data_IF_390630574016
#
_entry.id   IF_390630574016
#
_cell.length_a   1.000
_cell.length_b   1.000
_cell.length_c   1.000
_cell.angle_alpha   90.00
_cell.angle_beta   90.00
_cell.angle_gamma   90.00
#
_symmetry.space_group_name_H-M   'P 1'
#
loop_
_entity.id
_entity.type
_entity.pdbx_description
1 polymer ?
#
# COMPACT_ATOMS: atom_id res chain seq x y z
N UNK A 1 -17.56 21.62 -5.96
CA UNK A 1 -17.49 20.23 -6.51
C UNK A 1 -15.42 20.23 -6.37
N UNK A 2 -14.82 19.68 -5.82
CA UNK A 2 -13.51 18.98 -5.92
C UNK A 2 -13.32 18.43 -6.84
N UNK A 3 -12.83 19.05 -8.39
CA UNK A 3 -12.50 18.14 -9.06
C UNK A 3 -10.70 17.23 -9.47
N UNK A 4 -10.46 17.73 -8.15
CA UNK A 4 -9.16 17.34 -8.28
C UNK A 4 -9.23 16.04 -7.18
N UNK A 5 -10.15 16.00 -6.54
CA UNK A 5 -10.85 14.74 -5.66
C UNK A 5 -11.93 13.67 -6.32
N UNK A 6 -12.17 13.92 -7.36
CA UNK A 6 -13.05 13.31 -8.58
C UNK A 6 -11.69 12.11 -9.37
N UNK A 7 -11.01 13.33 -9.36
CA UNK A 7 -9.85 12.63 -10.69
C UNK A 7 -8.87 11.59 -9.74
N UNK A 8 -8.92 12.16 -8.19
CA UNK A 8 -8.19 11.45 -7.18
C UNK A 8 -8.43 9.77 -7.03
N UNK A 9 -10.13 10.14 -7.05
CA UNK A 9 -10.32 8.76 -6.82
C UNK A 9 -9.93 7.50 -8.49
N UNK A 10 -9.51 7.85 -8.94
CA UNK A 10 -8.91 6.88 -9.89
C UNK A 10 -7.79 6.53 -9.35
N UNK A 11 -6.69 6.78 -9.17
CA UNK A 11 -5.65 6.51 -8.46
C UNK A 11 -5.51 4.94 -8.30
N UNK A 12 -6.23 4.17 -7.65
CA UNK A 12 -6.34 2.86 -7.43
C UNK A 12 -6.27 2.28 -8.86
N UNK A 13 -7.67 2.62 -9.52
CA UNK A 13 -7.81 2.37 -11.29
C UNK A 13 -6.14 2.33 -12.22
N UNK A 14 -5.98 3.53 -11.88
CA UNK A 14 -4.28 4.18 -12.96
C UNK A 14 -3.08 2.99 -12.18
N UNK A 15 -2.94 2.66 -10.60
CA UNK A 15 -1.85 2.25 -10.54
C UNK A 15 -1.70 0.63 -10.96
N UNK A 16 -2.93 -0.12 -11.47
CA UNK A 16 -2.79 -1.20 -12.05
C UNK A 16 -1.34 -1.08 -13.58
N UNK A 17 -1.69 0.02 -14.13
CA UNK A 17 -0.57 0.24 -15.31
C UNK A 17 1.02 -0.22 -14.65
N UNK A 18 1.39 1.02 -14.18
CA UNK A 18 2.82 0.91 -14.08
C UNK A 18 3.22 -0.46 -13.02
N UNK A 19 2.05 -0.91 -12.44
CA UNK A 19 2.63 -2.35 -11.50
C UNK A 19 2.62 -3.18 -12.73
N UNK A 20 1.56 -3.53 -13.76
CA UNK A 20 1.97 -4.32 -14.96
C UNK A 20 2.81 -3.97 -15.83
N UNK A 21 3.24 -3.02 -16.27
CA UNK A 21 4.61 -3.16 -17.29
C UNK A 21 5.76 -2.92 -16.69
N UNK A 22 6.11 -2.64 -15.40
CA UNK A 22 7.18 -2.30 -14.94
C UNK A 22 7.44 -4.10 -14.35
N UNK A 23 6.43 -4.57 -13.73
CA UNK A 23 6.95 -6.11 -13.79
C UNK A 23 6.82 -6.87 -15.51
N UNK A 24 6.75 -6.80 -16.26
CA UNK A 24 6.64 -7.09 -17.11
C UNK A 24 7.72 -6.65 -18.01
N UNK A 25 8.22 -5.63 -17.83
CA UNK A 25 9.72 -5.09 -17.86
C UNK A 25 11.36 -5.49 -17.43
N UNK A 26 10.84 -6.31 -15.90
CA UNK A 26 11.57 -7.10 -15.39
C UNK A 26 11.86 -8.47 -16.10
N UNK A 27 10.50 -8.81 -16.17
CA UNK A 27 10.54 -10.40 -16.39
C UNK A 27 11.14 -10.49 -17.99
N UNK A 28 10.95 -9.56 -18.85
CA UNK A 28 11.29 -9.46 -19.94
C UNK A 28 12.98 -9.19 -19.96
N UNK A 29 13.49 -8.39 -19.31
CA UNK A 29 15.29 -8.27 -18.84
C UNK A 29 15.53 -9.20 -18.58
N UNK A 30 14.79 -9.91 -17.45
CA UNK A 30 15.81 -11.31 -17.07
C UNK A 30 15.59 -12.08 -17.53
N UNK A 31 14.58 -12.27 -18.53
CA UNK A 31 14.56 -13.17 -19.83
C UNK A 31 15.34 -13.19 -21.04
N UNK A 32 15.48 -11.99 -21.33
CA UNK A 32 16.37 -11.53 -22.76
C UNK A 32 17.85 -12.06 -22.79
N UNK A 33 18.60 -12.52 -21.47
CA UNK A 33 19.51 -12.87 -20.69
C UNK A 33 19.94 -14.46 -21.16
N UNK A 34 19.07 -15.19 -21.47
CA UNK A 34 18.83 -16.22 -21.93
C UNK A 34 18.82 -16.58 -23.82
N UNK A 35 19.25 -16.91 -24.08
CA UNK A 35 20.27 -16.71 -25.54
C UNK A 35 18.79 -16.95 -26.41
N UNK A 36 17.40 -17.72 -26.06
CA UNK A 36 16.56 -18.45 -26.74
C UNK A 36 15.82 -16.73 -26.59
N UNK A 37 15.77 -16.10 -25.58
CA UNK A 37 14.50 -15.10 -25.12
C UNK A 37 15.36 -13.72 -25.85
N UNK A 38 16.51 -13.51 -26.53
CA UNK A 38 16.85 -12.57 -26.83
C UNK A 38 15.98 -11.52 -27.61
N UNK A 39 15.54 -11.64 -28.29
CA UNK A 39 14.64 -11.11 -29.19
C UNK A 39 13.30 -9.83 -28.05
N UNK A 40 13.18 -10.52 -26.50
CA UNK A 40 12.77 -9.38 -25.69
C UNK A 40 13.24 -8.54 -25.33
N UNK A 41 14.23 -8.28 -25.52
CA UNK A 41 15.40 -7.26 -25.37
C UNK A 41 14.86 -5.67 -26.05
N UNK A 42 13.81 -6.17 -27.10
CA UNK A 42 13.21 -4.60 -28.05
C UNK A 42 12.20 -4.52 -26.85
N UNK A 43 11.42 -5.29 -26.86
CA UNK A 43 10.19 -5.01 -25.60
C UNK A 43 10.32 -4.14 -24.31
N UNK A 44 11.66 -4.48 -23.96
CA UNK A 44 12.27 -4.13 -22.72
C UNK A 44 11.90 -2.23 -22.78
N UNK A 45 12.63 -1.81 -23.44
CA UNK A 45 12.75 -0.85 -23.81
C UNK A 45 11.19 0.05 -23.63
N UNK A 46 10.32 -0.58 -24.71
CA UNK A 46 8.90 0.01 -24.90
C UNK A 46 8.03 -0.03 -23.32
N UNK A 47 8.31 -1.06 -22.67
CA UNK A 47 7.48 -1.67 -21.25
C UNK A 47 8.01 -1.11 -20.39
N UNK A 48 9.07 -0.32 -20.20
CA UNK A 48 9.41 0.54 -19.43
C UNK A 48 9.37 2.17 -19.55
N UNK A 49 9.16 2.40 -20.61
CA UNK A 49 8.20 3.90 -21.19
C UNK A 49 7.38 3.43 -20.44
N UNK A 50 6.03 2.67 -21.34
CA UNK A 50 4.77 2.63 -21.01
C UNK A 50 4.90 2.66 -19.27
N UNK A 51 5.37 1.71 -18.72
CA UNK A 51 5.58 2.00 -17.04
C UNK A 51 6.02 2.99 -16.29
N UNK A 52 7.05 3.68 -16.63
CA UNK A 52 7.62 5.24 -15.97
C UNK A 52 6.43 6.01 -16.48
N UNK A 53 5.49 6.62 -17.60
CA UNK A 53 4.62 7.46 -18.16
C UNK A 53 3.75 7.09 -17.16
N UNK A 54 3.01 5.27 -16.82
CA UNK A 54 1.82 5.51 -16.63
C UNK A 54 2.27 5.52 -14.73
N UNK A 55 3.51 5.21 -14.30
CA UNK A 55 3.87 5.70 -12.93
C UNK A 55 3.81 6.97 -12.67
N UNK A 56 4.10 7.91 -13.41
CA UNK A 56 4.41 9.30 -13.42
C UNK A 56 2.76 9.76 -13.07
N UNK A 57 1.54 9.47 -13.58
CA UNK A 57 0.30 9.38 -14.03
C UNK A 57 -0.32 8.76 -12.76
N UNK A 58 0.03 7.95 -12.29
CA UNK A 58 -0.31 7.36 -10.98
C UNK A 58 0.33 8.09 -9.53
N UNK A 59 1.16 8.71 -9.77
CA UNK A 59 1.71 9.33 -8.74
C UNK A 59 0.60 10.92 -8.55
N UNK A 60 0.68 11.77 -10.27
CA UNK A 60 -0.07 12.51 -10.06
C UNK A 60 -1.48 12.83 -9.43
N UNK A 61 -2.17 11.44 -9.82
CA UNK A 61 -3.64 11.19 -9.19
C UNK A 61 -3.18 10.99 -7.64
N UNK A 62 -2.37 10.21 -7.22
CA UNK A 62 -1.93 9.83 -5.65
C UNK A 62 -1.99 11.04 -5.27
N UNK A 63 -1.55 12.23 -5.62
CA UNK A 63 -1.32 13.57 -5.52
C UNK A 63 -2.27 14.22 -5.06
N UNK A 64 -3.49 14.55 -5.75
CA UNK A 64 -4.71 14.46 -5.66
C UNK A 64 -6.16 13.90 -4.76
N UNK A 65 -5.39 12.74 -4.61
CA UNK A 65 -6.44 12.26 -3.22
C UNK A 65 -5.52 12.20 -1.70
N UNK A 66 -4.65 12.48 -2.01
CA UNK A 66 -3.54 12.61 -0.62
C UNK A 66 -3.89 13.87 0.50
N UNK A 67 -4.47 14.74 0.07
CA UNK A 67 -5.72 15.40 0.82
C UNK A 67 -6.69 14.68 1.51
N UNK A 68 -7.60 13.53 0.85
CA UNK A 68 -8.41 13.12 2.02
C UNK A 68 -7.84 12.87 3.40
N UNK A 69 -8.87 13.42 4.25
CA UNK A 69 -8.93 13.21 5.97
C UNK A 69 -9.04 11.37 6.32
N UNK A 70 -7.64 10.56 6.90
CA UNK A 70 -8.08 9.58 7.90
C UNK A 70 -6.58 8.51 7.22
N UNK A 71 -6.02 8.82 6.31
CA UNK A 71 -4.45 8.50 6.48
C UNK A 71 -3.56 8.49 7.66
N UNK A 72 -2.70 7.47 7.98
CA UNK A 72 -2.18 7.66 8.58
C UNK A 72 -0.62 8.48 8.14
N UNK A 73 -0.42 9.91 8.64
CA UNK A 73 0.69 10.73 7.69
C UNK A 73 1.68 9.94 7.58
N UNK A 74 2.65 9.10 9.11
CA UNK A 74 3.86 8.32 8.30
C UNK A 74 3.45 7.56 7.31
N UNK A 75 2.65 6.45 7.41
CA UNK A 75 2.43 5.49 6.09
C UNK A 75 2.23 6.70 5.10
N UNK A 76 1.13 7.12 4.66
CA UNK A 76 1.36 7.82 3.36
C UNK A 76 2.65 8.73 3.11
N UNK A 77 3.33 9.73 3.80
CA UNK A 77 4.70 10.23 3.61
C UNK A 77 5.22 8.89 3.30
N UNK A 78 5.69 7.32 3.21
CA UNK A 78 6.76 6.78 3.34
C UNK A 78 5.87 6.12 1.22
N UNK A 79 4.71 6.23 1.61
CA UNK A 79 4.20 5.22 0.37
C UNK A 79 4.43 6.49 -0.75
N UNK A 80 4.42 7.63 -0.48
CA UNK A 80 4.38 9.31 -1.68
C UNK A 80 5.48 9.05 -2.29
N UNK A 81 7.19 8.76 -0.94
CA UNK A 81 8.00 8.43 -1.51
C UNK A 81 8.69 7.42 -2.10
N UNK A 82 8.37 6.17 -1.57
CA UNK A 82 8.76 5.27 -2.13
C UNK A 82 7.73 5.05 -4.29
N UNK A 83 6.91 6.12 -4.14
CA UNK A 83 5.82 6.09 -5.20
C UNK A 83 7.04 6.53 -6.13
N UNK A 84 7.40 7.74 -5.69
CA UNK A 84 8.18 8.92 -6.60
C UNK A 84 9.61 8.38 -6.91
N UNK A 85 9.92 7.45 -6.16
CA UNK A 85 10.91 6.67 -6.16
C UNK A 85 10.50 5.64 -7.24
N UNK A 86 9.86 5.00 -7.86
CA UNK A 86 9.45 3.85 -8.67
C UNK A 86 9.36 4.90 -10.16
N UNK A 87 8.95 6.12 -9.88
CA UNK A 87 9.01 7.05 -11.06
C UNK A 87 10.71 7.38 -11.60
N UNK A 88 11.66 8.10 -10.48
CA UNK A 88 12.18 8.29 -10.92
C UNK A 88 13.45 6.47 -11.57
N UNK A 89 13.24 5.58 -10.85
CA UNK A 89 14.12 4.52 -11.15
C UNK A 89 13.51 3.67 -12.79
N UNK A 90 12.12 3.62 -13.01
CA UNK A 90 11.52 3.35 -13.86
C UNK A 90 11.88 4.36 -15.14
N UNK A 91 12.27 5.62 -15.11
CA UNK A 91 12.51 6.52 -15.62
C UNK A 91 13.77 6.59 -16.05
N UNK A 92 14.91 6.46 -15.02
CA UNK A 92 16.30 5.92 -15.16
C UNK A 92 16.88 4.76 -15.83
N UNK A 93 15.97 3.46 -15.60
CA UNK A 93 16.35 2.03 -16.76
C UNK A 93 15.83 2.67 -17.91
N UNK A 94 14.54 3.56 -18.59
CA UNK A 94 14.21 3.40 -19.66
C UNK A 94 15.42 4.61 -20.23
N UNK A 95 15.79 5.61 -19.55
CA UNK A 95 16.59 6.92 -20.06
C UNK A 95 18.78 5.35 -20.43
N UNK A 96 18.64 4.25 -19.62
CA UNK A 96 19.56 3.25 -19.73
C UNK A 96 19.30 2.87 -21.04
N UNK A 97 18.17 2.11 -21.31
CA UNK A 97 18.22 1.08 -22.27
C UNK A 97 17.71 2.11 -23.69
N UNK A 98 17.85 3.29 -23.94
CA UNK A 98 18.13 4.13 -25.33
C UNK A 98 19.36 4.55 -25.19
N UNK A 99 20.45 3.97 -24.60
CA UNK A 99 21.48 4.53 -24.36
C UNK A 99 21.76 5.74 -24.18
N UNK A 100 21.02 6.54 -23.47
CA UNK A 100 21.84 7.89 -22.74
C UNK A 100 22.39 8.19 -22.21
N UNK A 101 22.32 6.67 -20.99
CA UNK A 101 22.68 6.57 -19.85
C UNK A 101 23.36 5.73 -20.16
N UNK A 102 24.98 5.47 -19.82
CA UNK A 102 25.48 3.97 -19.73
C UNK A 102 26.43 3.63 -18.36
N UNK A 103 25.56 2.21 -18.23
CA UNK A 103 26.35 1.45 -16.87
C UNK A 103 26.35 0.01 -17.29
N UNK A 104 26.98 -0.64 -16.54
CA UNK A 104 26.94 -2.02 -16.81
C UNK A 104 25.86 -3.02 -16.95
N UNK A 105 26.05 -3.87 -17.16
CA UNK A 105 24.67 -4.47 -17.06
C UNK A 105 24.40 -5.33 -15.60
N UNK A 106 25.51 -5.42 -14.56
CA UNK A 106 25.28 -5.47 -13.51
C UNK A 106 24.97 -4.46 -12.34
N UNK A 107 25.44 -3.41 -12.79
CA UNK A 107 24.30 -2.19 -11.92
C UNK A 107 23.17 -1.86 -12.68
N UNK A 108 22.47 -2.29 -13.87
CA UNK A 108 21.22 -2.53 -13.96
C UNK A 108 20.39 -3.57 -13.80
N UNK A 109 20.96 -4.42 -13.74
CA UNK A 109 20.39 -6.08 -12.89
C UNK A 109 19.79 -5.46 -11.26
N UNK A 110 20.71 -4.72 -10.85
CA UNK A 110 20.47 -4.48 -9.43
C UNK A 110 19.40 -3.20 -9.36
N UNK A 111 19.31 -2.30 -10.17
CA UNK A 111 18.19 -0.97 -10.66
C UNK A 111 17.07 -1.96 -10.52
N UNK A 112 16.86 -2.87 -11.70
CA UNK A 112 15.48 -3.59 -11.43
C UNK A 112 15.57 -4.52 -10.25
N UNK A 113 16.07 -4.86 -9.31
CA UNK A 113 15.84 -5.58 -7.92
C UNK A 113 15.39 -4.79 -7.30
N UNK A 114 16.10 -3.44 -7.50
CA UNK A 114 15.90 -2.22 -6.35
C UNK A 114 14.51 -1.61 -6.52
N UNK A 115 13.89 -1.28 -8.42
CA UNK A 115 12.65 -1.06 -8.83
C UNK A 115 11.15 -2.22 -8.33
N UNK A 116 11.56 -3.12 -8.19
CA UNK A 116 10.65 -4.22 -8.10
C UNK A 116 10.66 -4.39 -6.57
N UNK A 117 11.31 -4.08 -5.55
CA UNK A 117 11.58 -3.89 -4.18
C UNK A 117 10.82 -2.89 -3.66
N UNK A 118 10.81 -1.50 -4.11
CA UNK A 118 9.59 -0.39 -4.08
C UNK A 118 9.08 -0.76 -4.90
N UNK A 119 8.59 -0.75 -5.99
CA UNK A 119 7.24 -1.36 -6.73
C UNK A 119 6.10 -2.13 -5.35
N UNK A 120 7.05 -3.06 -4.53
CA UNK A 120 6.08 -4.43 -3.50
C UNK A 120 5.81 -3.63 -1.84
N UNK A 121 6.61 -2.57 -1.83
CA UNK A 121 7.12 -1.67 -0.60
C UNK A 121 5.92 -0.85 -0.70
N UNK A 122 5.96 -0.19 -2.03
CA UNK A 122 4.63 0.99 -2.40
C UNK A 122 3.41 0.15 -2.32
N UNK A 123 3.06 -1.10 -2.89
CA UNK A 123 2.07 -1.22 -3.15
C UNK A 123 1.38 -1.93 -1.46
N UNK A 124 2.25 -2.55 -0.73
CA UNK A 124 2.21 -2.68 0.72
C UNK A 124 1.62 -1.48 1.52
N UNK A 125 2.23 -0.81 1.46
CA UNK A 125 1.64 0.50 2.15
C UNK A 125 0.50 1.26 1.56
N UNK A 126 0.50 0.81 0.20
CA UNK A 126 -1.38 1.38 -0.50
C UNK A 126 -2.19 0.42 -0.36
N UNK A 127 -1.98 -0.70 0.08
CA UNK A 127 -3.10 -1.80 0.96
C UNK A 127 -2.66 -1.50 2.23
N UNK A 128 -1.91 -0.79 3.04
CA UNK A 128 -2.07 -0.33 4.45
C UNK A 128 -3.01 1.29 4.56
N UNK A 129 -2.62 1.84 3.44
CA UNK A 129 -3.86 3.10 3.53
C UNK A 129 -5.03 2.45 3.67
N UNK A 130 -5.31 1.64 2.30
CA UNK A 130 -6.91 1.45 1.77
C UNK A 130 -7.46 0.27 2.57
N UNK A 131 -7.00 -0.61 3.60
CA UNK A 131 -7.42 -1.86 3.95
C UNK A 131 -7.01 -1.87 5.40
N UNK A 132 -6.42 -0.85 6.17
CA UNK A 132 -5.49 -0.79 7.62
C UNK A 132 -4.66 -1.72 7.33
N UNK A 133 -3.77 -1.54 8.69
CA UNK A 133 -3.00 -2.05 9.30
C UNK A 133 -2.62 -3.72 9.44
N UNK A 134 -2.03 -4.82 8.66
CA UNK A 134 -2.03 -6.07 8.63
C UNK A 134 -3.15 -6.72 7.95
N UNK A 135 -3.84 -5.84 6.85
CA UNK A 135 -4.60 -6.70 6.24
C UNK A 135 -4.15 -8.01 5.00
N UNK A 136 -2.59 -8.23 4.81
CA UNK A 136 -2.22 -9.06 4.31
C UNK A 136 -1.69 -10.39 5.45
N UNK A 137 -2.03 -9.93 6.34
CA UNK A 137 -1.22 -11.30 7.43
C UNK A 137 -2.24 -11.63 7.74
N UNK A 138 -3.61 -11.20 8.11
CA UNK A 138 -4.81 -11.23 8.66
C UNK A 138 -5.40 -12.88 8.92
N UNK A 139 -5.15 -13.35 7.48
CA UNK A 139 -4.94 -14.95 7.09
C UNK A 139 -4.07 -15.37 6.65
N UNK A 140 -2.70 -14.97 7.02
CA UNK A 140 -1.80 -15.40 6.99
C UNK A 140 -1.85 -16.97 8.02
N UNK A 141 -1.07 -18.29 7.42
CA UNK A 141 -0.84 -19.34 7.96
C UNK A 141 -0.16 -19.02 9.39
N UNK A 142 0.16 -19.59 10.28
CA UNK A 142 0.85 -19.53 11.73
C UNK A 142 2.26 -18.89 11.57
N UNK A 143 2.69 -19.81 10.45
CA UNK A 143 4.35 -19.91 9.94
C UNK A 143 4.94 -17.70 9.53
N UNK A 144 3.94 -17.69 8.38
CA UNK A 144 4.16 -16.23 8.41
C UNK A 144 3.83 -15.51 9.40
N UNK A 145 2.57 -15.56 10.19
CA UNK A 145 2.68 -15.07 11.40
C UNK A 145 3.50 -14.64 12.35
N UNK A 146 4.24 -15.60 12.75
CA UNK A 146 5.10 -15.26 13.35
C UNK A 146 6.56 -14.82 12.55
N UNK A 147 6.67 -14.64 11.28
CA UNK A 147 7.63 -14.44 10.62
C UNK A 147 7.58 -12.78 10.44
N UNK A 148 6.10 -12.87 10.57
CA UNK A 148 5.79 -11.39 10.29
C UNK A 148 5.94 -9.94 11.24
N UNK A 149 5.87 -10.59 12.24
CA UNK A 149 5.77 -10.07 13.66
C UNK A 149 4.69 -9.37 13.96
N UNK A 150 3.32 -10.31 13.42
CA UNK A 150 1.73 -9.99 13.62
C UNK A 150 1.60 -10.82 14.43
N UNK A 151 1.36 -10.48 16.41
CA UNK A 151 0.77 -10.73 16.94
C UNK A 151 -0.73 -10.43 16.52
N UNK A 152 -1.33 -10.59 15.04
CA UNK A 152 -2.62 -10.47 14.93
C UNK A 152 -3.24 -10.55 15.95
N UNK A 153 -4.41 -9.28 16.24
CA UNK A 153 -4.94 -8.98 17.40
C UNK A 153 -5.82 -10.07 17.38
N UNK A 154 -6.31 -11.20 18.14
CA UNK A 154 -7.04 -12.34 18.27
C UNK A 154 -8.68 -11.53 18.58
N UNK A 155 -9.09 -11.61 17.81
CA UNK A 155 -10.64 -10.40 17.88
C UNK A 155 -11.10 -11.68 19.64
N UNK A 156 -11.32 -11.02 19.93
CA UNK A 156 -11.69 -11.97 21.24
C UNK A 156 -12.96 -12.56 20.65
N UNK A 157 -13.24 -14.08 20.78
CA UNK A 157 -14.10 -14.95 20.27
C UNK A 157 -15.40 -14.18 21.05
N UNK A 158 -16.86 -14.11 20.03
CA UNK A 158 -17.60 -13.76 20.65
C UNK A 158 -18.19 -14.25 22.46
N UNK A 159 -17.21 -15.53 22.08
CA UNK A 159 -17.72 -17.07 23.08
C UNK A 159 -17.14 -16.33 24.70
N UNK A 160 -16.00 -15.43 24.61
CA UNK A 160 -15.93 -14.98 25.99
C UNK A 160 -16.63 -13.89 26.65
N UNK A 161 -18.09 -13.41 26.01
CA UNK A 161 -18.49 -12.65 27.56
C UNK A 161 -18.48 -13.40 28.32
N UNK A 162 -18.43 -13.18 29.25
CA UNK A 162 -18.01 -14.05 30.95
C UNK A 162 -19.69 -14.65 31.21
N UNK A 163 -20.00 -16.07 31.59
CA UNK A 163 -21.01 -16.54 31.84
C UNK A 163 -22.03 -16.17 32.93
N UNK A 164 -21.34 -15.07 33.99
CA UNK A 164 -21.87 -14.75 34.80
C UNK A 164 -22.16 -12.98 34.82
N UNK A 165 -23.41 -12.46 34.51
CA UNK A 165 -23.65 -11.10 33.91
C UNK A 165 -23.03 -9.78 34.77
N UNK A 166 -22.49 -10.48 36.34
CA UNK A 166 -21.60 -9.51 37.02
C UNK A 166 -20.60 -9.39 37.22
N UNK A 167 -19.88 -10.07 36.35
CA UNK A 167 -18.88 -10.03 35.58
C UNK A 167 -18.31 -9.33 34.53
N UNK A 168 -19.34 -9.31 33.56
CA UNK A 168 -19.52 -7.83 32.02
C UNK A 168 -18.98 -6.60 32.32
N UNK A 169 -17.97 -5.98 31.70
CA UNK A 169 -17.39 -4.51 31.90
C UNK A 169 -18.08 -4.71 29.81
N UNK A 170 -19.41 -3.75 29.91
CA UNK A 170 -20.32 -3.28 28.65
C UNK A 170 -19.23 -3.17 27.68
N UNK A 171 -18.66 -2.10 27.75
CA UNK A 171 -17.79 -1.62 26.81
C UNK A 171 -16.90 -2.29 26.38
N UNK A 172 -16.07 -3.00 27.40
CA UNK A 172 -14.89 -4.17 26.75
C UNK A 172 -15.11 -5.27 26.35
N UNK A 173 -16.40 -5.67 26.96
CA UNK A 173 -16.55 -7.09 26.61
C UNK A 173 -17.91 -7.26 25.31
N UNK A 174 -18.73 -6.30 25.22
CA UNK A 174 -19.84 -6.54 24.21
C UNK A 174 -19.56 -5.25 23.44
N UNK A 175 -19.32 -3.83 23.32
CA UNK A 175 -19.34 -2.63 22.49
C UNK A 175 -17.78 -2.99 21.85
N UNK A 176 -16.59 -3.38 22.65
CA UNK A 176 -15.37 -3.12 21.80
C UNK A 176 -15.09 -4.36 20.23
N UNK A 177 -15.81 -5.48 20.92
CA UNK A 177 -15.55 -6.89 19.55
C UNK A 177 -16.06 -6.35 18.63
N UNK A 178 -17.57 -5.46 18.92
CA UNK A 178 -18.34 -5.03 17.55
C UNK A 178 -17.64 -3.60 16.66
N UNK A 179 -17.04 -2.51 17.62
CA UNK A 179 -16.19 -1.70 17.17
C UNK A 179 -14.92 -2.48 16.10
N UNK A 180 -14.11 -3.09 16.95
CA UNK A 180 -13.00 -3.91 16.09
C UNK A 180 -13.37 -4.75 15.01
N UNK A 181 -14.36 -5.10 14.86
CA UNK A 181 -14.70 -5.54 13.49
C UNK A 181 -15.14 -5.23 12.47
N UNK A 182 -16.33 -3.61 12.84
CA UNK A 182 -16.94 -2.58 12.33
C UNK A 182 -16.27 -1.23 11.90
N UNK A 183 -15.84 -0.46 13.13
CA UNK A 183 -15.38 0.50 12.84
C UNK A 183 -14.32 0.46 13.37
N UNK A 184 -13.24 -0.17 13.78
CA UNK A 184 -11.55 0.41 13.85
C UNK A 184 -10.96 0.21 12.50
N UNK A 185 -11.41 -0.56 11.57
CA UNK A 185 -11.04 -0.76 10.31
C UNK A 185 -11.03 1.28 9.69
N UNK A 186 -11.70 1.69 9.69
CA UNK A 186 -11.59 3.24 9.32
C UNK A 186 -11.28 4.07 10.86
N UNK A 187 -11.65 3.88 12.08
CA UNK A 187 -11.56 4.51 13.35
C UNK A 187 -10.38 4.06 14.41
N UNK A 188 -9.15 3.80 14.11
CA UNK A 188 -7.89 2.99 14.85
C UNK A 188 -7.10 4.57 15.21
N UNK A 189 -6.22 4.22 15.65
CA UNK A 189 -5.07 5.00 15.82
C UNK A 189 -4.16 5.76 15.08
N UNK A 190 -4.07 4.47 13.70
CA UNK A 190 -3.74 4.36 12.36
C UNK A 190 -4.55 5.35 11.40
N UNK A 191 -5.81 4.77 11.43
CA UNK A 191 -7.11 4.88 10.41
C UNK A 191 -7.52 6.19 11.35
N UNK A 192 -7.84 7.34 11.53
CA UNK A 192 -8.42 8.33 12.09
C UNK A 192 -9.50 8.92 11.06
N UNK A 193 -10.44 8.02 10.19
CA UNK A 193 -11.58 8.91 9.31
C UNK A 193 -12.07 10.18 10.05
N UNK A 194 -12.38 11.16 9.50
CA UNK A 194 -12.99 12.43 10.88
C UNK A 194 -12.33 12.62 11.78
N UNK A 195 -11.07 12.23 12.52
CA UNK A 195 -10.73 12.65 13.40
C UNK A 195 -11.22 11.81 14.54
N UNK A 196 -11.84 10.28 13.84
CA UNK A 196 -12.38 9.72 15.45
C UNK A 196 -11.65 8.24 15.51
N UNK A 197 -11.82 8.62 16.99
CA UNK A 197 -10.57 6.98 17.20
C UNK A 197 -11.71 6.52 18.09
N UNK A 198 -11.46 4.69 18.12
CA UNK A 198 -12.72 3.80 18.62
C UNK A 198 -11.66 2.75 19.31
N UNK A 199 -10.85 3.09 20.06
CA UNK A 199 -10.05 2.08 20.46
C UNK A 199 -9.95 1.68 21.85
N UNK A 200 -10.89 2.84 22.43
CA UNK A 200 -10.86 2.52 24.14
C UNK A 200 -11.89 3.48 24.31
N UNK A 201 -12.55 3.08 25.22
CA UNK A 201 -13.83 3.97 26.07
C UNK A 201 -13.34 5.52 26.01
N UNK A 202 -12.24 6.02 26.15
CA UNK A 202 -11.34 7.35 26.71
C UNK A 202 -11.74 8.04 25.12
N UNK A 203 -10.98 7.48 24.16
CA UNK A 203 -11.05 7.94 22.89
C UNK A 203 -12.26 7.98 22.27
N UNK A 204 -13.41 6.87 22.47
CA UNK A 204 -14.86 7.14 21.54
C UNK A 204 -15.53 8.46 22.41
N UNK A 205 -15.20 8.61 23.67
CA UNK A 205 -15.71 9.93 24.23
C UNK A 205 -15.23 11.08 24.20
N UNK A 206 -13.64 11.41 23.33
CA UNK A 206 -13.19 12.57 22.66
C UNK A 206 -14.19 12.81 21.44
N UNK A 207 -14.65 12.09 20.59
CA UNK A 207 -15.48 12.00 19.91
C UNK A 207 -14.55 12.46 18.30
N UNK A 208 -14.95 12.61 17.13
CA UNK A 208 -14.27 13.14 16.01
C UNK A 208 -14.41 14.74 15.32
N UNK A 209 -13.99 14.90 14.18
CA UNK A 209 -13.95 16.49 13.92
C UNK A 209 -15.20 16.92 13.61
N UNK A 210 -16.10 16.23 13.42
CA UNK A 210 -17.71 16.26 13.53
C UNK A 210 -17.70 16.90 14.93
N UNK A 211 -18.16 18.11 15.47
CA UNK A 211 -18.67 18.04 16.73
C UNK A 211 -20.20 17.91 17.26
N UNK A 212 -20.35 17.37 17.53
CA UNK A 212 -21.52 16.59 18.52
C UNK A 212 -21.49 17.12 20.20
#
# INVERSE_FOLDING_TARGET
MDLGLFFGRFHPLVVHLPIGFLLLAALFEGASRFKQFNQLKAAVSWTLLLGAVSAIISVIFGFLIAGDRGYDDSVLSLHKWFGISVVVLSAGLWLIEIGILKVSTKIMSGIFIVLILFLSLTGHLGGTLTHGEGYLVEHAPSFIKKIAGSSGKKLAPLDKVPVNPDSVVVFADMILPILETKCLPCHSETQAKGGLVLTNYEKLMEGGDGNA
#
